data_IF_048645168019
#
_entry.id   IF_048645168019
#
_cell.length_a   1.000
_cell.length_b   1.000
_cell.length_c   1.000
_cell.angle_alpha   90.00
_cell.angle_beta   90.00
_cell.angle_gamma   90.00
#
_symmetry.space_group_name_H-M   'P 1'
#
loop_
_entity.id
_entity.type
_entity.pdbx_description
1 polymer ?
#
# COMPACT_ATOMS: atom_id res chain seq x y z
N UNK A 1 -66.17 -8.30 85.93
CA UNK A 1 -64.85 -7.73 85.86
C UNK A 1 -64.90 -7.63 84.52
N UNK A 2 -64.69 -6.78 83.60
CA UNK A 2 -64.05 -5.24 83.31
C UNK A 2 -62.40 -5.43 83.00
N UNK A 3 -62.75 -5.13 81.26
CA UNK A 3 -62.54 -3.75 81.08
C UNK A 3 -61.22 -3.02 81.56
N UNK A 4 -60.05 -2.99 80.83
CA UNK A 4 -59.64 -1.68 79.63
C UNK A 4 -58.85 -2.44 78.33
N UNK A 5 -58.84 -2.58 77.37
CA UNK A 5 -58.50 -1.16 76.24
C UNK A 5 -57.28 -0.31 76.49
N UNK A 6 -56.50 0.25 75.33
CA UNK A 6 -55.64 0.43 74.69
C UNK A 6 -54.70 0.32 73.59
N UNK A 7 -55.74 0.46 72.25
CA UNK A 7 -55.01 1.08 70.91
C UNK A 7 -53.87 1.60 71.00
N UNK A 8 -52.71 1.46 70.42
CA UNK A 8 -52.52 2.49 69.33
C UNK A 8 -51.69 1.85 68.19
N UNK A 9 -52.22 1.95 66.84
CA UNK A 9 -52.02 1.34 65.60
C UNK A 9 -51.20 2.15 65.24
N UNK A 10 -49.57 2.47 65.29
CA UNK A 10 -48.46 3.31 64.51
C UNK A 10 -48.85 3.39 63.32
N UNK A 11 -49.69 3.97 62.68
CA UNK A 11 -49.60 4.26 61.10
C UNK A 11 -48.48 4.28 60.78
N UNK A 12 -47.72 3.68 59.74
CA UNK A 12 -47.05 3.64 58.73
C UNK A 12 -47.41 4.67 57.75
N UNK A 13 -47.02 5.89 57.55
CA UNK A 13 -46.43 6.64 56.54
C UNK A 13 -45.76 6.78 55.62
N UNK A 14 -46.23 5.95 54.50
CA UNK A 14 -45.60 6.00 53.42
C UNK A 14 -45.54 7.58 52.82
N UNK A 15 -44.13 7.68 52.76
CA UNK A 15 -43.09 9.21 52.38
C UNK A 15 -43.39 9.05 50.88
N UNK A 16 -44.16 10.01 50.68
CA UNK A 16 -44.52 10.28 49.70
C UNK A 16 -42.58 10.14 48.72
N UNK A 17 -43.13 9.46 47.56
CA UNK A 17 -41.66 9.61 46.86
C UNK A 17 -41.32 11.14 46.46
N UNK A 18 -40.62 11.79 46.96
CA UNK A 18 -39.49 12.75 46.82
C UNK A 18 -39.66 12.85 45.54
N UNK A 19 -40.51 14.29 44.58
CA UNK A 19 -40.62 14.79 43.28
C UNK A 19 -39.47 14.96 42.89
N UNK A 20 -38.85 14.41 41.72
CA UNK A 20 -37.38 14.27 41.21
C UNK A 20 -37.45 16.12 40.80
N UNK A 21 -36.42 16.88 41.02
CA UNK A 21 -36.42 18.40 41.08
C UNK A 21 -36.22 18.29 39.13
N UNK A 22 -36.20 19.04 39.07
CA UNK A 22 -36.25 19.94 37.45
C UNK A 22 -34.58 19.36 36.42
N UNK A 23 -33.56 19.76 37.44
CA UNK A 23 -32.34 18.84 37.00
C UNK A 23 -32.10 17.69 37.65
N UNK A 24 -32.37 16.91 38.11
CA UNK A 24 -32.39 15.39 38.20
C UNK A 24 -33.13 14.71 37.04
N UNK A 25 -34.09 15.52 37.01
CA UNK A 25 -34.96 14.65 35.53
C UNK A 25 -34.29 15.41 34.28
N UNK A 26 -33.24 16.13 34.10
CA UNK A 26 -32.93 16.64 32.75
C UNK A 26 -31.06 15.73 32.68
N UNK A 27 -30.75 15.80 34.10
CA UNK A 27 -29.84 14.28 33.69
C UNK A 27 -30.38 13.26 33.21
N UNK A 28 -31.42 12.79 33.68
CA UNK A 28 -31.65 11.77 33.10
C UNK A 28 -31.58 11.56 31.77
N UNK A 29 -31.72 12.49 31.16
CA UNK A 29 -31.63 13.00 29.11
C UNK A 29 -30.24 13.32 28.80
N UNK A 30 -29.53 13.40 29.74
CA UNK A 30 -27.67 13.81 29.21
C UNK A 30 -27.38 12.68 28.87
N UNK A 31 -27.66 11.46 28.28
CA UNK A 31 -26.86 10.51 27.42
C UNK A 31 -25.42 10.56 26.76
N UNK A 32 -24.73 11.56 26.59
CA UNK A 32 -23.94 11.58 25.70
C UNK A 32 -23.17 12.04 26.51
N UNK A 33 -23.36 12.68 27.71
CA UNK A 33 -22.20 13.29 28.60
C UNK A 33 -22.26 14.62 28.63
N UNK A 34 -22.41 15.49 29.76
CA UNK A 34 -22.38 16.67 30.55
C UNK A 34 -21.63 18.17 29.90
N UNK A 35 -20.45 16.90 29.12
CA UNK A 35 -19.58 17.77 28.80
C UNK A 35 -18.92 17.67 27.48
N UNK A 36 -18.12 18.59 26.59
CA UNK A 36 -16.93 18.25 25.20
C UNK A 36 -16.73 17.09 25.34
N UNK A 37 -16.61 16.35 24.32
CA UNK A 37 -15.77 15.32 23.89
C UNK A 37 -14.31 15.81 23.74
N UNK A 38 -13.14 15.77 24.81
CA UNK A 38 -11.95 15.97 24.24
C UNK A 38 -11.44 16.09 23.09
N UNK A 39 -11.30 14.71 22.42
CA UNK A 39 -11.13 14.02 21.13
C UNK A 39 -11.77 14.74 20.05
N UNK A 40 -10.46 14.70 18.96
CA UNK A 40 -11.02 14.90 17.53
C UNK A 40 -10.75 14.19 16.53
N UNK A 41 -10.71 12.73 17.16
CA UNK A 41 -11.05 11.30 16.33
C UNK A 41 -12.77 11.28 15.66
N UNK A 42 -13.29 10.19 14.69
CA UNK A 42 -14.43 10.22 14.55
C UNK A 42 -15.65 10.06 15.01
N UNK A 43 -15.06 9.33 16.14
CA UNK A 43 -16.24 9.01 17.32
C UNK A 43 -16.25 10.47 18.23
N UNK A 44 -15.50 10.89 18.52
CA UNK A 44 -15.97 12.28 19.51
C UNK A 44 -16.25 13.17 19.01
N UNK A 45 -16.33 13.30 17.78
CA UNK A 45 -16.46 14.33 16.77
C UNK A 45 -18.19 13.88 16.66
N UNK A 46 -19.02 12.88 16.51
CA UNK A 46 -19.81 12.29 16.58
C UNK A 46 -20.44 12.42 17.79
N UNK A 47 -19.66 12.01 18.51
CA UNK A 47 -20.56 11.92 20.17
C UNK A 47 -20.65 13.42 20.66
N UNK A 48 -19.83 14.74 20.40
CA UNK A 48 -20.06 15.88 20.30
C UNK A 48 -21.30 16.47 19.78
N UNK A 49 -21.70 16.03 18.00
CA UNK A 49 -22.59 16.56 17.57
C UNK A 49 -24.23 15.84 18.08
N UNK A 50 -23.65 14.78 18.56
CA UNK A 50 -24.87 13.83 19.44
C UNK A 50 -26.15 14.63 20.27
N UNK A 51 -24.83 14.89 21.62
CA UNK A 51 -24.53 15.93 22.93
C UNK A 51 -24.90 17.32 22.54
N UNK A 52 -24.98 17.87 21.59
CA UNK A 52 -25.37 19.36 21.34
C UNK A 52 -26.60 19.15 20.59
N UNK A 53 -27.37 17.87 19.59
CA UNK A 53 -28.55 18.05 19.39
C UNK A 53 -29.25 17.35 20.44
N UNK A 54 -28.98 16.94 21.32
CA UNK A 54 -29.62 16.44 22.55
C UNK A 54 -30.18 17.75 23.58
N UNK A 55 -29.52 18.60 23.48
CA UNK A 55 -29.52 19.79 24.34
C UNK A 55 -30.19 20.91 23.50
N UNK A 56 -30.28 21.01 22.65
CA UNK A 56 -30.94 21.64 21.37
C UNK A 56 -31.85 21.47 21.12
N UNK A 57 -32.40 20.37 21.36
CA UNK A 57 -34.14 19.14 20.94
C UNK A 57 -34.61 19.31 22.36
N UNK A 58 -33.75 18.98 23.32
CA UNK A 58 -34.37 19.12 24.45
C UNK A 58 -35.30 20.56 25.09
N UNK A 59 -34.15 21.31 25.01
CA UNK A 59 -34.45 22.97 25.36
C UNK A 59 -35.54 23.33 23.92
N UNK A 60 -35.55 23.31 22.64
CA UNK A 60 -36.38 23.59 21.91
C UNK A 60 -37.91 22.53 22.03
N UNK A 61 -37.65 21.66 22.67
CA UNK A 61 -39.06 20.79 22.56
C UNK A 61 -39.93 21.16 24.30
N UNK A 62 -39.04 21.41 25.19
CA UNK A 62 -39.58 22.15 26.40
C UNK A 62 -40.30 23.68 26.34
N UNK A 63 -39.93 24.28 25.48
CA UNK A 63 -40.25 25.45 25.22
C UNK A 63 -41.51 25.70 24.43
N UNK A 64 -41.62 24.43 23.30
CA UNK A 64 -42.83 23.87 22.64
C UNK A 64 -43.78 23.30 23.32
N UNK A 65 -43.77 22.56 24.56
CA UNK A 65 -44.71 21.50 25.19
C UNK A 65 -45.45 22.48 25.95
N UNK A 66 -44.32 23.59 26.63
CA UNK A 66 -44.91 24.86 27.59
C UNK A 66 -46.28 25.66 27.16
N UNK A 67 -45.32 26.06 25.64
CA UNK A 67 -46.74 26.85 25.25
C UNK A 67 -47.19 26.47 24.27
N UNK A 68 -47.61 25.24 23.85
CA UNK A 68 -49.05 24.39 23.62
C UNK A 68 -49.76 24.20 24.73
N UNK A 69 -49.33 23.88 25.93
CA UNK A 69 -50.35 23.66 27.40
C UNK A 69 -51.13 22.12 26.99
N UNK A 70 -52.24 22.52 26.80
CA UNK A 70 -53.44 21.36 26.91
C UNK A 70 -53.70 21.54 25.99
N UNK A 71 -53.66 22.04 24.67
CA UNK A 71 -53.58 21.58 23.56
C UNK A 71 -53.20 20.34 22.67
N UNK A 72 -53.91 20.11 21.78
CA UNK A 72 -53.65 19.16 20.71
C UNK A 72 -52.11 18.87 20.04
N UNK A 73 -51.66 17.89 20.05
CA UNK A 73 -50.53 18.37 18.94
C UNK A 73 -50.95 18.37 17.22
N UNK A 74 -50.68 19.37 16.58
CA UNK A 74 -50.65 19.40 15.40
C UNK A 74 -50.56 18.42 14.07
N UNK A 75 -49.31 17.75 14.61
CA UNK A 75 -49.11 16.76 13.88
C UNK A 75 -48.90 15.54 14.92
N UNK A 76 -49.59 14.65 15.29
CA UNK A 76 -49.62 13.58 16.07
C UNK A 76 -49.13 12.81 15.45
N UNK A 77 -48.54 12.70 14.37
CA UNK A 77 -47.53 11.55 13.53
C UNK A 77 -46.06 11.53 13.45
N UNK A 78 -45.67 12.72 14.17
CA UNK A 78 -44.57 13.36 14.18
C UNK A 78 -44.45 13.55 15.74
N UNK A 79 -45.08 14.31 16.38
CA UNK A 79 -44.95 14.93 17.87
C UNK A 79 -45.49 13.78 19.01
N UNK A 80 -45.19 13.60 19.97
CA UNK A 80 -45.98 12.69 20.79
C UNK A 80 -46.36 13.73 21.86
N UNK A 81 -47.63 13.79 21.92
CA UNK A 81 -48.88 14.19 23.06
C UNK A 81 -47.59 14.83 24.34
N UNK A 82 -46.61 14.14 25.33
CA UNK A 82 -46.21 15.04 26.30
C UNK A 82 -44.79 14.98 26.11
N UNK A 83 -44.21 15.74 26.41
CA UNK A 83 -42.25 16.17 26.47
C UNK A 83 -41.80 14.57 26.53
N UNK A 84 -42.06 14.30 27.71
CA UNK A 84 -41.11 12.88 28.10
C UNK A 84 -40.86 11.96 27.33
N UNK A 85 -42.15 11.84 26.71
CA UNK A 85 -42.73 10.69 25.89
C UNK A 85 -41.51 10.71 24.16
N UNK A 86 -41.74 12.53 24.28
CA UNK A 86 -40.89 12.88 22.99
C UNK A 86 -39.49 12.83 23.43
N UNK A 87 -39.33 13.02 24.60
CA UNK A 87 -37.96 13.16 24.71
C UNK A 87 -37.10 11.56 25.15
N UNK A 88 -37.97 10.77 24.95
CA UNK A 88 -37.39 9.22 24.87
C UNK A 88 -37.42 8.34 23.98
N UNK A 89 -38.38 9.04 23.14
CA UNK A 89 -38.46 8.69 21.17
C UNK A 89 -37.28 9.37 20.46
N UNK A 90 -37.04 10.52 21.21
CA UNK A 90 -35.69 11.28 20.45
C UNK A 90 -34.30 10.51 21.12
N UNK A 91 -34.40 10.34 22.38
CA UNK A 91 -33.08 9.59 22.57
C UNK A 91 -33.12 8.43 21.91
N UNK A 92 -33.78 7.68 22.19
CA UNK A 92 -33.84 6.42 21.38
C UNK A 92 -33.21 6.47 20.07
N UNK A 93 -33.69 7.23 19.40
CA UNK A 93 -33.24 7.86 17.49
C UNK A 93 -31.70 8.03 18.02
N UNK A 94 -31.52 9.11 18.55
CA UNK A 94 -30.08 9.30 18.67
C UNK A 94 -28.76 8.41 19.35
N UNK A 95 -29.41 7.53 20.25
CA UNK A 95 -28.33 6.27 20.12
C UNK A 95 -28.31 5.58 19.66
N UNK A 96 -29.50 5.48 18.98
CA UNK A 96 -29.03 4.58 17.34
C UNK A 96 -28.53 4.52 16.49
N UNK A 97 -28.40 6.33 16.50
CA UNK A 97 -27.30 6.80 15.23
C UNK A 97 -25.91 6.76 15.62
N UNK A 98 -26.22 6.90 17.20
CA UNK A 98 -24.22 6.15 17.98
C UNK A 98 -24.24 5.01 17.33
N UNK A 99 -24.64 4.19 17.54
CA UNK A 99 -24.34 2.82 17.47
C UNK A 99 -24.16 2.14 16.37
N UNK A 100 -24.89 3.29 14.78
CA UNK A 100 -24.78 3.18 13.37
C UNK A 100 -23.22 3.73 13.18
N UNK A 101 -22.82 4.70 13.37
CA UNK A 101 -21.92 5.51 13.33
C UNK A 101 -20.91 4.72 13.74
N UNK A 102 -20.75 3.57 15.06
CA UNK A 102 -19.77 3.42 15.70
C UNK A 102 -19.68 1.80 14.62
N UNK A 103 -20.63 1.21 14.65
CA UNK A 103 -20.32 0.00 13.60
C UNK A 103 -19.82 0.65 12.03
N UNK A 104 -20.29 1.74 11.78
CA UNK A 104 -19.24 2.21 10.57
C UNK A 104 -18.25 2.11 10.52
N UNK A 105 -17.55 2.95 11.53
CA UNK A 105 -16.28 3.05 12.27
C UNK A 105 -15.33 1.84 12.10
N UNK A 106 -16.36 0.58 13.24
CA UNK A 106 -15.32 -0.58 13.11
C UNK A 106 -15.56 -1.27 11.76
N UNK A 107 -16.42 -0.60 10.50
CA UNK A 107 -16.33 -1.99 9.27
C UNK A 107 -15.60 -1.39 8.67
N UNK A 108 -15.22 0.66 8.70
CA UNK A 108 -14.27 0.98 8.04
C UNK A 108 -12.89 1.16 8.01
N UNK A 109 -12.29 0.65 9.43
CA UNK A 109 -11.45 0.23 10.11
C UNK A 109 -10.93 -1.17 9.18
N UNK A 110 -11.94 -2.43 9.71
CA UNK A 110 -11.73 -3.61 8.96
C UNK A 110 -11.21 -3.69 7.96
N UNK A 111 -12.52 -2.78 6.77
CA UNK A 111 -12.01 -2.45 5.16
C UNK A 111 -10.51 -1.96 5.17
N UNK A 112 -10.67 -1.04 5.87
CA UNK A 112 -8.88 -0.34 5.49
C UNK A 112 -7.90 -1.16 6.04
N UNK A 113 -7.76 -2.34 7.03
CA UNK A 113 -6.93 -2.99 7.63
C UNK A 113 -7.00 -4.42 6.34
N UNK A 114 -8.14 -4.83 5.75
CA UNK A 114 -7.69 -5.71 4.86
C UNK A 114 -7.37 -5.07 3.32
N UNK A 115 -7.69 -3.78 2.86
CA UNK A 115 -6.70 -3.26 1.83
C UNK A 115 -4.99 -3.09 2.35
N UNK A 116 -4.91 -3.34 3.59
CA UNK A 116 -3.30 -2.71 3.46
C UNK A 116 -2.57 -4.13 3.91
N UNK A 117 -3.47 -5.41 4.05
CA UNK A 117 -2.99 -6.65 4.11
C UNK A 117 -2.81 -7.06 2.43
N UNK A 118 -4.04 -6.81 1.57
CA UNK A 118 -3.55 -7.00 0.15
C UNK A 118 -2.46 -5.99 -0.14
N UNK A 119 -2.32 -4.90 0.06
CA UNK A 119 -1.33 -4.03 -0.54
C UNK A 119 -0.24 -4.93 0.16
N UNK A 120 0.51 -5.01 1.34
CA UNK A 120 1.64 -5.63 1.63
C UNK A 120 1.89 -7.13 0.95
N UNK A 121 0.64 -7.94 0.75
CA UNK A 121 0.48 -8.91 -0.15
C UNK A 121 1.07 -8.62 -2.01
N UNK A 122 0.91 -8.10 -1.86
CA UNK A 122 1.41 -7.01 -3.84
C UNK A 122 2.39 -6.36 -3.78
N UNK A 123 2.83 -5.85 -2.63
CA UNK A 123 4.14 -5.28 -2.52
C UNK A 123 4.75 -6.37 -2.46
N UNK A 124 5.22 -6.77 -1.85
CA UNK A 124 5.83 -8.16 -2.06
C UNK A 124 6.33 -8.70 -2.72
N UNK A 125 5.58 -8.77 -4.36
CA UNK A 125 6.33 -9.39 -5.46
C UNK A 125 6.64 -8.37 -6.34
N UNK A 126 6.77 -6.90 -5.92
CA UNK A 126 7.33 -6.20 -6.72
C UNK A 126 9.35 -6.37 -6.65
N UNK A 127 9.99 -6.87 -5.45
CA UNK A 127 11.41 -7.33 -5.74
C UNK A 127 11.80 -8.41 -6.74
N UNK A 128 10.71 -9.20 -6.66
CA UNK A 128 10.78 -10.16 -8.24
C UNK A 128 10.56 -9.31 -9.39
N UNK A 129 9.69 -8.63 -9.61
CA UNK A 129 9.30 -8.19 -10.87
C UNK A 129 10.84 -7.11 -11.22
N UNK A 130 10.83 -6.83 -10.23
CA UNK A 130 11.88 -5.62 -10.52
C UNK A 130 13.22 -6.56 -11.16
N UNK A 131 13.52 -7.42 -10.39
CA UNK A 131 15.08 -8.46 -10.44
C UNK A 131 14.71 -8.87 -11.86
N UNK A 132 12.97 -9.48 -12.35
CA UNK A 132 12.96 -10.12 -13.41
C UNK A 132 13.22 -8.97 -14.86
N UNK A 133 12.77 -7.96 -14.48
CA UNK A 133 12.96 -6.68 -15.47
C UNK A 133 14.53 -6.21 -15.56
N UNK A 134 15.26 -6.47 -14.74
CA UNK A 134 16.22 -6.12 -14.92
C UNK A 134 17.34 -7.27 -15.76
N UNK A 135 17.34 -8.48 -15.23
CA UNK A 135 17.72 -9.47 -15.94
C UNK A 135 17.20 -9.45 -17.43
N UNK A 136 16.00 -9.38 -17.59
CA UNK A 136 15.72 -9.17 -19.06
C UNK A 136 16.25 -8.02 -19.81
N UNK A 137 16.54 -6.64 -19.62
CA UNK A 137 17.35 -5.96 -19.84
C UNK A 137 18.56 -6.17 -20.43
N UNK A 138 19.55 -6.93 -19.07
CA UNK A 138 20.30 -7.07 -19.34
C UNK A 138 20.96 -8.20 -20.03
N UNK A 139 19.59 -9.12 -20.59
CA UNK A 139 20.40 -10.17 -21.28
C UNK A 139 20.00 -9.54 -22.76
N UNK A 140 18.80 -8.74 -23.15
CA UNK A 140 18.91 -7.91 -24.04
C UNK A 140 20.19 -7.56 -24.86
N UNK A 141 20.95 -6.45 -23.86
CA UNK A 141 21.74 -5.92 -24.45
C UNK A 141 23.03 -7.00 -24.72
N UNK A 142 23.43 -8.15 -23.78
CA UNK A 142 24.20 -9.23 -24.43
C UNK A 142 23.69 -9.86 -25.50
N UNK A 143 22.74 -9.79 -26.18
CA UNK A 143 22.23 -10.51 -27.21
C UNK A 143 22.63 -9.86 -28.50
N UNK A 144 22.56 -8.31 -28.06
CA UNK A 144 22.25 -7.13 -29.19
C UNK A 144 24.26 -6.79 -29.32
N UNK A 145 24.90 -7.32 -28.34
CA UNK A 145 26.24 -7.01 -28.18
C UNK A 145 26.62 -8.00 -29.14
N UNK A 146 26.21 -9.58 -28.85
CA UNK A 146 26.47 -10.93 -29.49
C UNK A 146 26.30 -10.38 -30.96
N UNK A 147 24.91 -10.45 -31.54
CA UNK A 147 24.89 -10.18 -32.92
C UNK A 147 26.01 -8.94 -33.38
N UNK A 148 26.39 -8.24 -33.03
CA UNK A 148 27.25 -7.03 -33.71
C UNK A 148 28.65 -7.89 -33.40
N UNK A 149 28.85 -8.61 -32.48
CA UNK A 149 30.24 -9.47 -32.53
C UNK A 149 30.28 -10.32 -33.79
N UNK A 150 28.62 -11.37 -33.87
CA UNK A 150 28.75 -12.11 -34.43
C UNK A 150 29.17 -11.78 -36.24
N UNK A 151 28.77 -10.55 -36.23
CA UNK A 151 28.79 -9.50 -38.13
C UNK A 151 30.01 -9.31 -38.12
N UNK A 152 31.05 -8.99 -37.12
CA UNK A 152 32.52 -8.35 -37.49
C UNK A 152 32.91 -9.87 -37.25
N UNK A 153 33.12 -10.64 -36.75
CA UNK A 153 33.19 -12.39 -36.90
C UNK A 153 33.67 -12.78 -38.16
N UNK A 154 31.91 -13.05 -38.91
CA UNK A 154 31.76 -13.50 -39.92
C UNK A 154 32.23 -12.51 -41.45
N UNK A 155 32.91 -11.18 -41.44
CA UNK A 155 33.34 -10.26 -41.83
C UNK A 155 35.13 -10.63 -42.50
N UNK A 156 35.75 -10.24 -41.19
CA UNK A 156 37.03 -10.76 -40.61
C UNK A 156 37.77 -12.20 -41.27
N UNK A 157 36.44 -13.02 -40.61
CA UNK A 157 36.56 -14.51 -41.07
C UNK A 157 36.88 -14.70 -42.88
N UNK A 158 35.69 -14.54 -43.35
CA UNK A 158 35.28 -14.26 -44.61
C UNK A 158 36.72 -13.59 -45.32
N UNK A 159 37.05 -12.49 -45.01
CA UNK A 159 38.25 -11.72 -45.29
C UNK A 159 39.15 -12.51 -45.53
N UNK A 160 39.60 -13.56 -44.33
CA UNK A 160 41.14 -14.35 -44.07
C UNK A 160 40.80 -15.73 -44.76
N UNK A 161 39.70 -15.98 -44.89
CA UNK A 161 39.38 -16.89 -46.16
C UNK A 161 39.86 -16.39 -47.58
N UNK A 162 39.48 -15.27 -48.17
CA UNK A 162 39.72 -14.72 -49.52
C UNK A 162 41.02 -14.64 -49.21
N UNK A 163 41.75 -14.38 -48.69
CA UNK A 163 43.22 -14.37 -48.48
C UNK A 163 44.11 -15.41 -48.20
N UNK A 164 43.21 -16.46 -47.99
CA UNK A 164 44.10 -18.17 -47.67
C UNK A 164 44.16 -18.89 -48.79
N UNK A 165 42.76 -18.54 -49.84
CA UNK A 165 42.87 -18.64 -50.98
C UNK A 165 43.57 -18.16 -51.75
N UNK A 166 43.76 -16.74 -51.99
CA UNK A 166 44.56 -16.33 -53.25
C UNK A 166 46.05 -16.45 -52.69
N UNK A 167 46.27 -16.67 -51.86
CA UNK A 167 47.90 -17.41 -51.21
C UNK A 167 48.17 -18.67 -51.76
N UNK A 168 46.87 -19.86 -51.64
CA UNK A 168 46.84 -21.32 -52.26
C UNK A 168 47.01 -21.13 -53.88
N UNK A 169 46.23 -20.00 -54.23
CA UNK A 169 46.56 -20.24 -55.83
C UNK A 169 47.90 -19.62 -56.28
N UNK A 170 48.49 -18.81 -55.61
CA UNK A 170 49.63 -18.11 -55.70
C UNK A 170 50.97 -19.81 -55.73
N UNK A 171 50.61 -20.56 -55.57
CA UNK A 171 51.46 -21.48 -55.11
C UNK A 171 51.40 -22.40 -56.44
N UNK A 172 53.13 -22.30 -57.03
CA UNK A 172 53.73 -23.30 -57.82
C UNK A 172 54.48 -24.31 -57.57
N UNK A 173 54.37 -25.53 -58.70
CA UNK A 173 55.29 -26.69 -57.78
C UNK A 173 57.12 -26.22 -58.39
N UNK A 174 57.07 -24.87 -59.28
CA UNK A 174 58.30 -24.32 -59.89
C UNK A 174 58.44 -23.87 -58.82
N UNK A 175 58.56 -23.04 -58.16
CA UNK A 175 59.31 -22.48 -56.82
C UNK A 175 59.70 -23.16 -56.11
N UNK A 176 59.81 -24.45 -56.10
CA UNK A 176 61.09 -25.48 -55.47
C UNK A 176 62.30 -25.32 -55.80
N UNK A 177 62.96 -24.47 -56.77
CA UNK A 177 63.81 -24.58 -57.92
C UNK A 177 64.58 -23.03 -57.04
N UNK A 178 66.15 -23.85 -56.83
CA UNK A 178 66.83 -22.88 -56.06
C UNK A 178 66.75 -21.24 -56.60
N UNK A 179 66.43 -20.79 -57.84
CA UNK A 179 66.58 -19.70 -58.12
C UNK A 179 65.46 -19.08 -58.26
N UNK A 180 64.14 -19.26 -57.45
CA UNK A 180 62.92 -19.30 -57.77
C UNK A 180 62.14 -19.13 -56.22
N UNK A 181 63.18 -19.50 -54.91
CA UNK A 181 63.04 -19.58 -53.73
C UNK A 181 62.62 -18.99 -52.79
N UNK A 182 62.76 -17.32 -53.47
CA UNK A 182 62.27 -16.12 -53.05
C UNK A 182 60.88 -15.83 -53.03
N UNK A 183 60.22 -16.45 -53.91
CA UNK A 183 58.64 -16.34 -54.58
C UNK A 183 58.10 -17.12 -53.07
N UNK A 184 58.69 -18.35 -53.15
CA UNK A 184 57.86 -19.11 -52.17
C UNK A 184 58.11 -18.55 -50.57
N UNK A 185 58.78 -17.81 -50.35
CA UNK A 185 59.42 -17.24 -49.05
C UNK A 185 58.29 -16.10 -49.07
N UNK A 186 58.02 -15.02 -50.15
CA UNK A 186 57.16 -14.16 -49.85
C UNK A 186 55.63 -14.68 -49.89
N UNK A 187 54.95 -15.81 -50.28
CA UNK A 187 54.12 -16.59 -49.90
C UNK A 187 53.98 -17.11 -48.86
N UNK A 188 55.32 -17.05 -47.82
CA UNK A 188 55.16 -18.01 -46.86
C UNK A 188 54.55 -16.69 -45.57
N UNK A 189 55.57 -15.75 -46.25
CA UNK A 189 55.52 -14.76 -45.30
C UNK A 189 53.99 -14.04 -45.16
N UNK A 190 53.53 -13.75 -46.05
CA UNK A 190 51.80 -13.50 -46.23
C UNK A 190 50.87 -14.54 -45.78
N UNK A 191 51.40 -15.95 -45.40
CA UNK A 191 50.31 -16.73 -45.00
C UNK A 191 50.84 -16.52 -43.24
N UNK A 192 51.90 -16.26 -43.00
CA UNK A 192 52.39 -15.95 -41.58
C UNK A 192 51.40 -14.74 -41.05
N UNK A 193 51.64 -13.46 -41.89
CA UNK A 193 51.12 -12.36 -41.19
C UNK A 193 49.79 -12.44 -41.29
N UNK A 194 49.01 -13.77 -42.05
CA UNK A 194 47.37 -13.39 -42.62
C UNK A 194 47.19 -14.51 -41.03
N UNK A 195 48.20 -15.34 -40.43
CA UNK A 195 47.91 -16.26 -38.94
C UNK A 195 47.91 -15.56 -37.81
N UNK A 196 48.96 -14.64 -38.13
CA UNK A 196 49.47 -13.72 -36.83
C UNK A 196 48.10 -12.87 -36.90
N UNK A 197 47.91 -11.79 -37.53
CA UNK A 197 46.17 -11.30 -37.70
C UNK A 197 44.86 -11.82 -37.30
N UNK A 198 44.80 -13.43 -37.52
CA UNK A 198 43.50 -14.07 -36.57
C UNK A 198 43.83 -13.86 -35.54
N UNK A 199 45.31 -14.61 -35.06
CA UNK A 199 45.74 -14.44 -33.37
C UNK A 199 45.43 -13.13 -33.08
N UNK A 200 45.62 -12.13 -33.49
CA UNK A 200 45.30 -11.06 -32.76
C UNK A 200 43.89 -10.24 -32.54
N UNK A 201 43.10 -10.67 -33.48
CA UNK A 201 41.51 -10.89 -33.91
C UNK A 201 40.93 -11.81 -32.66
N UNK A 202 40.98 -12.93 -32.57
CA UNK A 202 40.74 -13.75 -31.22
C UNK A 202 41.11 -13.07 -29.90
N UNK A 203 42.23 -12.77 -29.98
CA UNK A 203 42.84 -12.25 -28.78
C UNK A 203 41.92 -10.74 -28.08
N UNK A 204 41.56 -10.12 -29.68
CA UNK A 204 41.35 -9.04 -29.33
C UNK A 204 39.48 -9.03 -28.97
N UNK A 205 38.62 -9.71 -29.51
CA UNK A 205 37.31 -10.58 -29.35
C UNK A 205 37.56 -10.82 -28.04
N UNK A 206 37.74 -12.21 -27.24
CA UNK A 206 38.35 -12.47 -26.07
C UNK A 206 38.28 -11.52 -25.11
N UNK A 207 39.08 -10.49 -24.83
CA UNK A 207 39.53 -9.14 -24.08
C UNK A 207 37.83 -8.21 -24.42
N UNK A 208 37.69 -7.84 -25.32
CA UNK A 208 36.16 -7.25 -25.67
C UNK A 208 34.73 -7.97 -24.73
N UNK A 209 34.86 -8.68 -25.21
CA UNK A 209 33.96 -9.87 -24.74
C UNK A 209 33.89 -9.80 -23.36
N UNK A 210 34.77 -10.20 -22.59
CA UNK A 210 35.21 -10.14 -20.71
C UNK A 210 34.45 -8.81 -20.67
N UNK A 211 35.21 -7.68 -21.08
CA UNK A 211 35.08 -6.28 -21.03
C UNK A 211 33.72 -6.20 -20.58
N UNK A 212 32.47 -6.44 -21.77
CA UNK A 212 31.65 -6.45 -22.01
C UNK A 212 30.67 -7.08 -20.95
N UNK A 213 30.68 -8.13 -20.61
CA UNK A 213 30.20 -9.04 -19.52
C UNK A 213 30.65 -8.57 -18.46
N UNK A 214 32.09 -7.80 -18.24
CA UNK A 214 32.35 -7.19 -16.79
C UNK A 214 31.34 -5.93 -16.40
N UNK A 215 31.50 -4.91 -17.57
CA UNK A 215 30.55 -3.82 -17.42
C UNK A 215 29.06 -4.04 -17.20
N UNK A 216 28.10 -4.73 -17.85
CA UNK A 216 27.08 -5.34 -18.14
C UNK A 216 26.56 -6.01 -16.36
N UNK A 217 27.52 -6.82 -16.35
CA UNK A 217 27.66 -6.98 -14.52
C UNK A 217 27.79 -6.34 -13.23
N UNK A 218 28.54 -5.26 -13.75
CA UNK A 218 28.60 -4.41 -12.73
C UNK A 218 27.38 -3.29 -13.01
N UNK A 219 26.89 -3.17 -13.79
CA UNK A 219 25.68 -2.29 -14.40
C UNK A 219 24.55 -3.07 -13.24
N UNK A 220 24.36 -4.23 -13.87
CA UNK A 220 23.17 -4.78 -12.91
C UNK A 220 23.41 -5.08 -11.67
N UNK A 221 24.38 -5.10 -11.01
CA UNK A 221 24.69 -5.39 -9.68
C UNK A 221 24.07 -3.59 -8.75
N UNK A 222 24.90 -2.88 -9.39
CA UNK A 222 24.75 -1.92 -8.97
C UNK A 222 23.26 -0.75 -8.90
N UNK A 223 22.57 -1.50 -10.11
CA UNK A 223 21.37 -1.43 -10.33
C UNK A 223 20.59 -1.81 -9.02
N UNK A 224 21.19 -3.35 -9.19
CA UNK A 224 20.12 -4.13 -8.33
C UNK A 224 20.27 -3.87 -6.91
N UNK A 225 21.55 -3.48 -6.35
CA UNK A 225 21.80 -2.79 -5.28
C UNK A 225 20.78 -1.45 -4.96
N UNK A 226 21.35 -0.48 -5.79
CA UNK A 226 20.05 0.90 -5.46
C UNK A 226 18.65 0.33 -4.83
N UNK A 227 18.72 -0.77 -6.13
CA UNK A 227 16.80 -0.80 -5.82
C UNK A 227 16.33 -1.66 -4.89
N UNK A 228 17.27 -2.57 -4.22
CA UNK A 228 17.17 -3.23 -3.20
C UNK A 228 17.14 -2.19 -1.90
N UNK A 229 17.87 -1.70 -2.26
CA UNK A 229 18.04 -0.08 -0.89
C UNK A 229 16.79 0.04 -1.18
N UNK A 230 16.46 1.08 -2.20
CA UNK A 230 15.15 1.56 -2.23
C UNK A 230 13.76 0.89 -2.02
N UNK A 231 13.69 0.03 -2.37
CA UNK A 231 12.82 -1.05 -2.17
C UNK A 231 12.54 -1.40 -0.19
N UNK A 232 13.52 -1.25 0.52
CA UNK A 232 13.44 -1.60 1.96
C UNK A 232 13.49 -0.18 2.31
N UNK A 233 13.77 1.05 1.85
CA UNK A 233 13.25 1.85 2.52
C UNK A 233 12.35 2.32 2.29
N UNK A 234 11.13 2.13 1.10
CA UNK A 234 10.18 1.79 1.19
C UNK A 234 8.99 1.36 1.73
N UNK A 235 9.44 0.02 2.13
CA UNK A 235 8.89 -1.16 2.87
C UNK A 235 8.76 -0.83 3.99
N UNK A 236 9.84 0.31 5.08
CA UNK A 236 10.05 0.19 6.33
C UNK A 236 8.45 1.80 6.34
N UNK A 237 8.42 2.62 5.07
CA UNK A 237 7.68 3.72 5.58
C UNK A 237 6.29 3.37 5.73
N UNK A 238 5.77 2.08 5.15
CA UNK A 238 4.85 1.58 5.02
C UNK A 238 3.98 1.29 6.17
N UNK A 239 3.08 1.95 5.97
CA UNK A 239 2.24 1.58 7.30
C UNK A 239 1.91 -0.40 7.10
N UNK A 240 1.85 -0.84 8.50
CA UNK A 240 1.28 -2.40 8.39
C UNK A 240 -0.13 -2.53 8.87
N UNK A 241 -0.99 -3.68 8.25
CA UNK A 241 -2.29 -3.96 8.98
C UNK A 241 -2.22 -3.98 10.85
N UNK A 242 -0.92 -4.47 11.39
CA UNK A 242 -0.80 -4.15 12.43
C UNK A 242 -0.69 -3.20 13.80
N UNK A 243 -0.17 -2.18 12.44
CA UNK A 243 -0.03 -0.83 13.66
C UNK A 243 -1.34 -0.02 13.81
N UNK A 244 -2.43 -1.00 12.72
CA UNK A 244 -4.06 -0.35 13.13
C UNK A 244 -4.34 -0.87 14.52
N UNK A 245 -4.47 -0.20 15.36
CA UNK A 245 -5.24 -0.76 16.70
C UNK A 245 -6.60 -0.60 16.48
N UNK A 246 -7.12 -1.47 16.69
CA UNK A 246 -8.51 -1.38 17.11
C UNK A 246 -8.77 -0.82 18.52
N UNK A 247 -9.49 0.35 18.30
CA UNK A 247 -9.40 1.45 19.51
C UNK A 247 -10.79 0.89 20.49
#
# INVERSE_FOLDING_TARGET
SSIEEGTTTASRRDRPSRARTRDEIYRIYCVFGEKKHPGQDFLSKILNILRESTEGLLTHSEMFYRDKGNRPVTRPQALREKFDEFAYSMIEKLKNYEEQCRTYHESSINEFRFMLELFERTSSLMPKIEFNEQTFQSEKVLIEFKQQFDTIIDKELNQSNCEKQTNLQQLRPTYGAPAKKSFLQAIDNQEKLRQENIQKLISQLRSTTIQNIQANTQEVTQSLATNAERLLILFDEILTADEITRT
#
